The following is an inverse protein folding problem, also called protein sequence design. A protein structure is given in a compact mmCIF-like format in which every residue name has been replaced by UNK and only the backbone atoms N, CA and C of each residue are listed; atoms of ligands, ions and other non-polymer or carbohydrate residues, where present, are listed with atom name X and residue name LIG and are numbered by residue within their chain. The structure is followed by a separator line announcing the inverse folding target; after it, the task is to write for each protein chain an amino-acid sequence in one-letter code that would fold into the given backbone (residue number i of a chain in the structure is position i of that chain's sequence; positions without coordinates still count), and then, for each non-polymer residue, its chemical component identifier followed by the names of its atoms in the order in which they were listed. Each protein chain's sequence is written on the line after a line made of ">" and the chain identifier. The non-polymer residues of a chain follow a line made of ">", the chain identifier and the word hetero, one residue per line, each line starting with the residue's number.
data_IF_511246533045
#
_entry.id   IF_511246533045
#
_cell.length_a   1.000
_cell.length_b   1.000
_cell.length_c   1.000
_cell.angle_alpha   90.00
_cell.angle_beta   90.00
_cell.angle_gamma   90.00
#
_symmetry.space_group_name_H-M   'P 1'
#
loop_
_entity.id
_entity.type
_entity.pdbx_description
1 polymer ?
#
# COMPACT_ATOMS: atom_id res chain seq x y z
N UNK A 1 -39.76 -15.24 -9.05
CA UNK A 1 -39.29 -14.06 -9.17
C UNK A 1 -39.61 -13.46 -7.68
N UNK A 2 -38.50 -13.77 -6.35
CA UNK A 2 -38.63 -12.95 -5.67
C UNK A 2 -38.30 -12.01 -5.36
N UNK A 3 -39.67 -11.13 -5.03
CA UNK A 3 -39.29 -9.68 -4.96
C UNK A 3 -38.76 -9.62 -3.98
N UNK A 4 -36.87 -8.39 -4.50
CA UNK A 4 -35.81 -7.89 -4.05
C UNK A 4 -36.98 -6.78 -3.38
N UNK A 5 -36.72 -6.80 -1.73
CA UNK A 5 -37.19 -6.04 -0.84
C UNK A 5 -35.98 -4.71 -1.56
N UNK A 6 -37.28 -3.47 -1.80
CA UNK A 6 -36.33 -2.31 -2.39
C UNK A 6 -35.29 -2.22 -0.35
N UNK A 7 -34.31 -1.99 -0.45
CA UNK A 7 -33.51 -1.67 0.82
C UNK A 7 -34.19 0.20 0.62
N UNK A 8 -35.08 0.24 1.93
CA UNK A 8 -34.94 2.32 1.85
C UNK A 8 -34.22 2.36 2.73
N UNK A 9 -33.50 1.69 3.48
CA UNK A 9 -32.30 2.53 4.02
C UNK A 9 -31.20 2.53 3.31
N UNK A 10 -30.17 3.06 3.61
CA UNK A 10 -28.54 2.93 3.51
C UNK A 10 -28.13 1.92 4.08
N UNK A 11 -27.37 1.22 3.65
CA UNK A 11 -26.30 0.27 4.24
C UNK A 11 -25.30 0.90 4.89
N UNK A 12 -25.51 -0.05 6.17
CA UNK A 12 -24.19 0.85 7.18
C UNK A 12 -22.80 -0.19 6.78
N UNK A 13 -21.88 0.13 6.60
CA UNK A 13 -20.78 -0.32 6.18
C UNK A 13 -19.87 -0.18 7.35
N UNK A 14 -19.04 -1.31 8.13
CA UNK A 14 -18.35 -0.83 8.96
C UNK A 14 -17.03 -1.55 8.42
N UNK A 15 -15.57 -1.25 8.49
CA UNK A 15 -14.20 -1.29 8.22
C UNK A 15 -13.46 -1.29 9.45
N UNK A 16 -12.58 -2.70 9.87
CA UNK A 16 -12.76 -2.65 11.19
C UNK A 16 -11.02 -2.01 11.04
N UNK A 17 -10.51 -1.21 12.20
CA UNK A 17 -9.26 -0.46 12.53
C UNK A 17 -9.03 -0.97 14.01
N UNK A 18 -7.16 -0.55 14.03
CA UNK A 18 -6.94 -0.71 15.70
C UNK A 18 -6.07 0.35 15.79
N UNK A 19 -5.81 1.57 16.11
CA UNK A 19 -5.42 2.59 16.35
C UNK A 19 -5.05 2.78 17.75
N UNK A 20 -3.53 2.56 18.27
CA UNK A 20 -3.57 2.10 19.50
C UNK A 20 -3.62 4.18 20.21
N UNK A 21 -3.29 4.77 19.64
CA UNK A 21 -3.59 6.36 20.19
C UNK A 21 -4.38 7.57 19.18
N UNK A 22 -4.89 8.19 19.47
CA UNK A 22 -5.45 10.00 18.57
C UNK A 22 -3.90 10.22 17.63
N UNK A 23 -2.91 10.10 18.07
CA UNK A 23 -1.56 10.94 17.69
C UNK A 23 -0.97 9.95 17.00
N UNK A 24 -1.50 8.62 16.56
CA UNK A 24 -0.93 7.78 15.56
C UNK A 24 -1.26 7.78 14.20
N UNK A 25 0.04 8.15 13.42
CA UNK A 25 0.30 8.54 11.95
C UNK A 25 -0.23 7.70 11.22
N UNK A 26 -0.64 8.24 10.43
CA UNK A 26 -1.53 6.92 8.81
C UNK A 26 0.12 6.68 8.09
N UNK A 27 0.68 7.06 8.47
CA UNK A 27 2.26 6.43 7.35
C UNK A 27 2.89 5.55 8.62
N UNK A 28 2.61 4.85 9.44
CA UNK A 28 3.13 4.53 10.46
C UNK A 28 2.84 2.46 9.49
N UNK A 29 2.18 2.32 9.17
CA UNK A 29 1.73 1.22 8.00
C UNK A 29 1.34 1.17 7.09
N UNK A 30 0.66 0.66 5.65
CA UNK A 30 -0.29 0.61 4.51
C UNK A 30 -1.15 0.12 4.91
N UNK A 31 -1.57 -0.26 5.93
CA UNK A 31 -3.00 -0.69 6.38
C UNK A 31 -4.01 0.28 6.15
N UNK A 32 -3.22 1.13 7.45
CA UNK A 32 -4.24 2.72 7.52
C UNK A 32 -4.84 3.27 6.46
N UNK A 33 -3.75 3.46 5.36
CA UNK A 33 -4.16 3.86 4.28
C UNK A 33 -5.24 3.12 3.32
N UNK A 34 -4.93 1.78 2.90
CA UNK A 34 -5.43 1.13 2.42
C UNK A 34 -7.44 1.40 3.41
N UNK A 35 -7.35 1.37 4.65
CA UNK A 35 -8.81 1.42 5.48
C UNK A 35 -9.22 2.56 4.78
N UNK A 36 -8.73 3.92 5.06
CA UNK A 36 -8.59 5.46 4.49
C UNK A 36 -9.59 5.57 3.50
N UNK A 37 -8.66 5.35 1.98
CA UNK A 37 -9.00 4.74 0.97
C UNK A 37 -10.14 3.98 0.43
N UNK A 38 -10.13 2.95 1.38
CA UNK A 38 -11.60 2.01 0.83
C UNK A 38 -12.56 3.09 1.56
N UNK A 39 -13.02 3.84 2.93
CA UNK A 39 -14.12 4.21 3.24
C UNK A 39 -14.05 5.36 2.29
N UNK A 40 -12.98 6.79 2.38
CA UNK A 40 -13.30 7.22 0.87
C UNK A 40 -13.93 7.04 -0.35
N UNK A 41 -13.56 5.99 -0.77
CA UNK A 41 -14.26 5.76 -2.14
C UNK A 41 -15.53 5.18 -2.08
N UNK A 42 -15.68 4.68 -0.72
CA UNK A 42 -17.57 3.97 -0.55
C UNK A 42 -18.34 5.20 -0.37
N UNK A 43 -17.42 5.71 0.35
CA UNK A 43 -18.39 7.51 0.56
C UNK A 43 -18.81 8.36 -0.63
N UNK A 44 -17.99 8.03 -2.29
CA UNK A 44 -18.45 8.37 -3.03
C UNK A 44 -19.65 7.80 -4.51
N UNK A 45 -19.64 6.66 -3.48
CA UNK A 45 -20.79 5.85 -4.37
C UNK A 45 -22.11 6.55 -4.39
N UNK A 46 -22.73 6.16 -5.47
CA UNK A 46 -24.33 6.92 -5.77
C UNK A 46 -25.06 5.97 -4.93
N UNK A 47 -24.78 4.63 -4.56
CA UNK A 47 -25.58 3.72 -3.36
C UNK A 47 -25.63 4.53 -1.80
N UNK A 48 -25.15 5.86 -1.58
CA UNK A 48 -25.18 6.69 -0.40
C UNK A 48 -24.59 5.33 0.86
N UNK A 49 -23.47 4.82 0.72
CA UNK A 49 -23.71 3.89 2.29
C UNK A 49 -23.05 4.94 3.45
N UNK A 50 -23.53 4.26 4.34
CA UNK A 50 -23.37 4.86 5.52
C UNK A 50 -22.41 4.36 5.97
N UNK A 51 -20.74 4.68 6.26
CA UNK A 51 -19.72 3.94 6.40
C UNK A 51 -19.08 4.98 7.60
N UNK A 52 -18.53 3.55 8.20
CA UNK A 52 -18.05 3.53 9.19
C UNK A 52 -16.42 2.95 9.93
N UNK A 53 -15.34 3.65 10.69
CA UNK A 53 -14.03 2.96 11.01
C UNK A 53 -14.51 2.75 12.22
N UNK A 54 -14.24 0.79 12.21
CA UNK A 54 -14.53 0.44 14.09
C UNK A 54 -13.20 0.62 14.43
N UNK A 55 -12.87 1.53 15.13
CA UNK A 55 -11.60 0.72 15.85
C UNK A 55 -11.66 0.08 17.21
N UNK A 56 -10.49 -1.01 17.24
CA UNK A 56 -10.77 -2.20 18.32
C UNK A 56 -10.73 -1.88 19.41
N UNK A 57 -9.89 -0.70 19.65
CA UNK A 57 -8.76 -0.08 20.96
C UNK A 57 -10.43 0.93 21.12
N UNK A 58 -10.39 1.19 22.47
CA UNK A 58 -10.92 2.47 23.21
C UNK A 58 -10.11 3.77 22.94
N UNK A 59 -10.56 4.95 22.44
CA UNK A 59 -9.95 6.18 22.49
C UNK A 59 -10.97 6.98 22.60
N UNK A 60 -10.48 8.61 22.85
CA UNK A 60 -11.15 9.34 22.73
C UNK A 60 -11.69 9.83 21.79
N UNK A 61 -13.06 9.30 21.36
CA UNK A 61 -13.89 9.59 19.85
C UNK A 61 -14.10 10.87 19.31
N UNK A 62 -13.77 12.19 20.51
CA UNK A 62 -13.86 13.09 20.34
C UNK A 62 -12.72 13.90 19.40
N UNK A 63 -11.17 13.28 20.11
CA UNK A 63 -10.52 13.62 19.75
C UNK A 63 -9.85 13.28 18.42
N UNK A 64 -10.40 12.80 17.39
CA UNK A 64 -10.35 11.57 16.49
C UNK A 64 -9.09 12.74 15.70
N UNK A 65 -8.12 11.86 15.29
CA UNK A 65 -7.00 12.13 14.03
C UNK A 65 -7.18 13.25 12.95
N UNK A 66 -6.67 14.30 12.34
CA UNK A 66 -6.79 15.05 11.87
C UNK A 66 -7.41 14.42 10.39
N UNK A 67 -6.86 13.54 10.29
CA UNK A 67 -7.24 12.13 8.61
C UNK A 67 -8.44 11.62 9.06
N UNK A 68 -8.70 11.51 10.14
CA UNK A 68 -10.70 10.76 10.42
C UNK A 68 -11.97 11.86 10.34
N UNK A 69 -11.48 13.08 10.06
CA UNK A 69 -12.31 14.00 9.60
C UNK A 69 -13.03 13.69 8.33
N UNK A 70 -14.53 14.01 8.64
CA UNK A 70 -15.10 13.49 7.94
C UNK A 70 -15.35 12.14 7.84
N UNK A 71 -15.04 11.50 8.68
CA UNK A 71 -15.51 9.96 8.42
C UNK A 71 -16.35 9.54 10.00
N UNK A 72 -17.07 8.72 10.00
CA UNK A 72 -17.80 8.01 11.38
C UNK A 72 -16.63 7.35 11.92
N UNK A 73 -15.86 8.21 12.86
CA UNK A 73 -14.80 6.88 13.63
C UNK A 73 -15.28 6.65 15.36
N UNK A 74 -15.65 5.61 15.47
CA UNK A 74 -16.22 4.86 16.97
C UNK A 74 -15.47 3.46 16.95
N UNK A 75 -15.52 3.66 18.49
CA UNK A 75 -15.48 2.34 18.94
C UNK A 75 -16.27 0.37 18.58
N UNK A 76 -15.29 -0.16 18.40
CA UNK A 76 -16.25 -1.31 17.72
C UNK A 76 -17.52 -2.07 18.50
N UNK A 77 -16.46 -2.17 19.91
CA UNK A 77 -17.86 -2.57 20.55
C UNK A 77 -19.02 -2.34 20.89
N UNK A 78 -18.99 -0.91 20.44
CA UNK A 78 -20.42 0.01 20.83
C UNK A 78 -21.44 -0.02 19.16
N UNK A 79 -20.67 -0.32 18.02
CA UNK A 79 -21.63 -0.01 16.98
C UNK A 79 -21.24 -1.71 16.08
N UNK A 80 -20.40 -2.39 16.52
CA UNK A 80 -20.66 -3.64 15.23
C UNK A 80 -21.96 -4.02 15.01
N UNK A 81 -22.68 -4.08 16.01
CA UNK A 81 -23.82 -5.17 16.01
C UNK A 81 -25.10 -4.01 14.65
N UNK A 82 -24.97 -2.80 14.72
CA UNK A 82 -25.63 -2.04 13.93
C UNK A 82 -25.64 -2.22 12.32
N UNK A 83 -24.49 -2.74 12.09
CA UNK A 83 -23.15 -2.77 10.68
C UNK A 83 -24.36 -4.13 10.08
N UNK A 84 -24.87 -3.25 8.78
CA UNK A 84 -24.87 -4.67 7.77
C UNK A 84 -24.26 -5.61 7.40
N UNK A 85 -22.68 -4.96 6.75
CA UNK A 85 -21.89 -4.97 6.29
C UNK A 85 -20.46 -4.81 7.24
N UNK A 86 -19.20 -5.57 7.93
CA UNK A 86 -18.24 -5.62 8.49
C UNK A 86 -17.28 -6.39 7.49
N UNK A 87 -16.40 -5.40 7.16
CA UNK A 87 -15.01 -5.48 6.48
C UNK A 87 -13.89 -5.66 7.34
N UNK A 88 -13.51 -7.00 7.69
CA UNK A 88 -12.15 -7.04 8.34
C UNK A 88 -11.02 -6.81 7.35
N UNK A 89 -10.52 -5.24 7.90
CA UNK A 89 -9.46 -4.72 7.18
C UNK A 89 -8.02 -4.69 7.81
N UNK A 90 -8.15 -3.48 9.11
CA UNK A 90 -7.26 -3.15 9.78
C UNK A 90 -6.89 -3.29 11.07
N UNK A 91 -7.89 -4.48 11.56
CA UNK A 91 -8.35 -5.41 12.57
C UNK A 91 -8.54 -6.35 12.56
N UNK A 92 -7.96 -7.72 13.31
CA UNK A 92 -8.69 -8.64 13.77
C UNK A 92 -9.74 -9.04 14.68
N UNK A 93 -11.23 -9.80 14.21
CA UNK A 93 -12.02 -9.64 15.23
C UNK A 93 -12.09 -10.99 15.99
N UNK A 94 -12.16 -10.83 17.04
CA UNK A 94 -12.46 -12.57 17.65
C UNK A 94 -13.99 -12.93 17.30
N UNK A 95 -13.86 -14.37 16.22
CA UNK A 95 -14.64 -15.36 16.13
C UNK A 95 -16.05 -15.27 16.74
N UNK A 96 -16.34 -14.91 18.26
CA UNK A 96 -17.75 -15.29 19.08
C UNK A 96 -17.84 -14.01 18.71
N UNK A 97 -17.79 -12.76 18.64
CA UNK A 97 -17.75 -11.31 17.96
C UNK A 97 -18.51 -11.50 16.81
N UNK A 98 -18.07 -12.08 15.98
CA UNK A 98 -18.90 -12.46 14.40
C UNK A 98 -19.90 -13.23 14.74
N UNK A 99 -19.84 -14.36 15.45
CA UNK A 99 -20.85 -15.40 15.51
C UNK A 99 -21.99 -14.75 15.93
N UNK A 100 -21.88 -13.73 17.03
CA UNK A 100 -22.93 -12.71 17.62
C UNK A 100 -23.34 -11.84 16.35
N UNK A 101 -22.49 -11.53 15.39
CA UNK A 101 -23.03 -10.51 14.78
C UNK A 101 -24.17 -11.13 13.88
N UNK A 102 -23.38 -12.48 12.81
CA UNK A 102 -23.95 -13.57 12.06
C UNK A 102 -25.44 -13.96 12.66
N UNK A 103 -25.46 -14.36 13.90
CA UNK A 103 -26.66 -14.55 14.01
C UNK A 103 -28.01 -13.69 14.20
N UNK A 104 -27.71 -12.17 14.30
CA UNK A 104 -28.63 -11.56 14.03
C UNK A 104 -29.66 -11.79 13.20
N UNK A 105 -29.11 -11.76 11.81
CA UNK A 105 -29.87 -11.71 10.38
C UNK A 105 -29.13 -13.00 9.36
N UNK A 106 -29.45 -13.55 8.09
CA UNK A 106 -28.72 -14.08 7.00
C UNK A 106 -27.90 -12.68 6.21
N UNK A 107 -28.77 -11.78 6.57
CA UNK A 107 -28.95 -10.43 5.47
C UNK A 107 -27.39 -9.67 6.19
N UNK A 108 -26.53 -10.10 7.25
CA UNK A 108 -25.50 -9.10 7.92
C UNK A 108 -23.99 -10.59 7.18
N UNK A 109 -22.99 -9.74 6.47
CA UNK A 109 -22.46 -10.07 6.08
C UNK A 109 -21.17 -9.37 6.38
N UNK A 110 -19.67 -10.57 6.41
CA UNK A 110 -18.68 -10.44 7.12
C UNK A 110 -17.23 -10.76 6.00
N UNK A 111 -16.54 -9.87 5.69
CA UNK A 111 -15.96 -9.94 5.01
C UNK A 111 -14.48 -9.66 5.09
N UNK A 112 -13.57 -10.48 4.37
CA UNK A 112 -12.23 -10.27 4.89
C UNK A 112 -11.70 -9.60 4.15
N UNK A 113 -11.00 -8.25 4.03
CA UNK A 113 -9.92 -7.89 3.58
C UNK A 113 -8.90 -7.67 3.58
N UNK A 114 -8.20 -8.25 2.56
CA UNK A 114 -6.83 -8.64 3.07
C UNK A 114 -5.79 -7.68 1.85
N UNK A 115 -5.09 -6.70 2.79
CA UNK A 115 -4.17 -5.81 2.27
C UNK A 115 -2.50 -6.53 2.04
N UNK A 116 -1.79 -7.08 2.62
CA UNK A 116 -0.70 -8.25 3.08
C UNK A 116 -0.59 -9.69 2.31
N UNK A 117 0.62 -9.72 2.46
CA UNK A 117 0.85 -11.33 1.81
C UNK A 117 1.44 -11.87 2.95
N UNK A 118 0.05 -12.46 3.35
CA UNK A 118 -0.48 -13.25 4.74
C UNK A 118 0.38 -14.45 4.59
N UNK A 119 0.64 -14.94 3.24
CA UNK A 119 1.23 -16.38 2.86
C UNK A 119 2.69 -16.51 3.17
N UNK A 120 3.42 -15.50 3.05
CA UNK A 120 4.87 -15.68 2.91
C UNK A 120 5.16 -14.79 4.43
N UNK A 121 4.38 -14.16 5.31
CA UNK A 121 4.38 -13.61 6.64
C UNK A 121 4.30 -15.19 7.23
N UNK A 122 3.28 -15.69 7.51
CA UNK A 122 2.82 -17.34 7.79
C UNK A 122 4.57 -17.71 7.69
N UNK A 123 4.66 -18.09 6.43
CA UNK A 123 5.87 -18.72 6.26
C UNK A 123 7.14 -18.31 6.97
N UNK A 124 7.93 -17.18 6.81
CA UNK A 124 7.91 -16.65 7.46
C UNK A 124 7.95 -16.71 8.99
N UNK A 125 6.95 -16.64 9.87
CA UNK A 125 6.94 -16.41 10.91
C UNK A 125 7.06 -17.86 11.36
N UNK A 126 6.94 -18.84 10.69
CA UNK A 126 6.39 -20.65 11.21
C UNK A 126 8.25 -20.64 11.05
N UNK A 127 9.25 -20.10 9.74
CA UNK A 127 10.30 -21.18 9.87
C UNK A 127 11.41 -20.34 10.71
N UNK A 128 11.11 -18.83 11.16
CA UNK A 128 12.34 -18.23 11.68
C UNK A 128 11.85 -17.02 12.84
N UNK A 129 10.66 -17.05 13.34
CA UNK A 129 10.32 -16.23 14.30
C UNK A 129 9.53 -17.29 15.53
N UNK A 130 9.76 -17.07 16.54
CA UNK A 130 9.38 -17.76 17.87
C UNK A 130 8.18 -16.71 18.07
N UNK A 131 6.93 -17.00 17.35
CA UNK A 131 5.52 -16.43 17.28
C UNK A 131 4.53 -17.03 17.78
N UNK A 132 4.60 -17.61 19.06
CA UNK A 132 3.27 -18.23 19.98
C UNK A 132 2.22 -17.95 20.13
N UNK A 133 1.85 -16.85 19.13
CA UNK A 133 0.94 -15.92 19.21
C UNK A 133 0.01 -15.48 18.26
N UNK A 134 0.24 -15.95 17.19
CA UNK A 134 -0.57 -16.10 16.07
C UNK A 134 -2.07 -16.50 15.69
N UNK A 135 -3.19 -15.66 15.53
CA UNK A 135 -4.61 -16.11 15.79
C UNK A 135 -4.86 -16.41 14.53
N UNK A 136 -5.07 -17.47 14.47
CA UNK A 136 -6.03 -18.17 13.18
C UNK A 136 -7.34 -18.15 13.62
N UNK A 137 -8.16 -17.84 12.28
CA UNK A 137 -9.28 -18.18 12.39
C UNK A 137 -9.81 -19.43 11.97
N UNK A 138 -10.44 -20.21 12.90
CA UNK A 138 -10.73 -22.03 12.25
C UNK A 138 -12.27 -21.63 12.07
N UNK A 139 -12.55 -21.39 12.21
CA UNK A 139 -14.64 -21.36 11.71
C UNK A 139 -14.78 -20.55 10.26
N UNK A 140 -15.56 -21.13 9.55
CA UNK A 140 -16.23 -20.53 8.25
C UNK A 140 -16.44 -18.98 9.02
N UNK A 141 -16.12 -18.16 9.31
CA UNK A 141 -16.76 -16.86 9.41
C UNK A 141 -17.01 -15.66 8.13
N UNK A 142 -16.09 -15.73 7.65
CA UNK A 142 -16.34 -14.90 6.20
C UNK A 142 -17.33 -15.38 4.98
N UNK A 143 -18.48 -14.89 4.62
CA UNK A 143 -19.36 -14.99 3.69
C UNK A 143 -17.95 -14.57 2.16
N UNK A 144 -17.08 -13.95 2.45
CA UNK A 144 -15.92 -13.73 0.65
C UNK A 144 -14.32 -13.12 1.59
N UNK A 145 -13.54 -13.44 1.08
CA UNK A 145 -12.15 -12.90 0.96
C UNK A 145 -12.11 -12.06 0.29
N UNK A 146 -11.68 -10.96 0.31
CA UNK A 146 -11.28 -9.75 -0.64
C UNK A 146 -10.07 -9.64 -0.35
N UNK A 147 -9.37 -9.70 -1.54
CA UNK A 147 -7.98 -9.22 -1.56
C UNK A 147 -7.32 -8.11 -2.61
N UNK A 148 -5.96 -7.84 -2.07
CA UNK A 148 -5.27 -6.67 -3.27
C UNK A 148 -4.73 -7.46 -4.32
N UNK A 149 -4.90 -6.83 -5.85
CA UNK A 149 -4.60 -7.37 -6.84
C UNK A 149 -2.90 -8.14 -6.93
N UNK A 150 -2.39 -7.71 -5.84
CA UNK A 150 -0.94 -8.01 -5.80
C UNK A 150 -0.56 -9.29 -4.78
N UNK A 151 -1.44 -9.93 -4.70
CA UNK A 151 -1.58 -11.20 -3.61
C UNK A 151 -1.92 -11.87 -4.57
N UNK A 152 -2.56 -11.76 -5.50
CA UNK A 152 -3.32 -13.02 -6.15
C UNK A 152 -2.05 -14.36 -6.38
N UNK A 153 -0.95 -14.03 -6.94
CA UNK A 153 -0.27 -15.82 -7.17
C UNK A 153 -0.17 -16.18 -5.85
N UNK A 154 0.03 -15.53 -4.82
CA UNK A 154 0.72 -16.05 -3.73
C UNK A 154 -0.44 -16.56 -2.60
N UNK A 155 -1.64 -15.54 -2.58
CA UNK A 155 -2.03 -15.86 -1.44
C UNK A 155 -4.00 -16.52 -2.00
N UNK A 156 -4.03 -16.21 -3.24
CA UNK A 156 -5.98 -16.75 -3.84
C UNK A 156 -5.98 -18.20 -3.29
N UNK A 157 -5.15 -19.23 -2.83
CA UNK A 157 -4.93 -20.92 -2.92
C UNK A 157 -5.13 -20.76 -0.82
N UNK A 158 -3.67 -19.88 -0.71
CA UNK A 158 -3.96 -19.74 0.55
C UNK A 158 -5.22 -19.38 1.57
N UNK A 159 -5.37 -18.07 1.03
CA UNK A 159 -7.16 -16.92 1.52
C UNK A 159 -8.25 -18.61 1.57
N UNK A 160 -8.49 -19.16 -0.12
CA UNK A 160 -9.68 -19.50 -0.24
C UNK A 160 -9.63 -21.00 0.64
N UNK A 161 -8.19 -21.44 1.02
CA UNK A 161 -8.19 -23.12 1.94
C UNK A 161 -8.28 -22.64 3.64
N UNK A 162 -7.30 -21.61 4.34
CA UNK A 162 -7.39 -21.47 5.43
C UNK A 162 -9.00 -20.62 5.43
N UNK A 163 -9.78 -19.66 4.92
CA UNK A 163 -10.90 -18.92 5.35
C UNK A 163 -11.77 -19.93 4.86
N UNK A 164 -12.22 -21.27 4.14
CA UNK A 164 -13.00 -21.92 3.80
C UNK A 164 -14.15 -20.57 2.91
N UNK A 165 -13.37 -19.68 2.61
CA UNK A 165 -14.26 -18.84 1.70
C UNK A 165 -14.07 -18.51 0.32
N UNK A 166 -14.43 -18.14 -0.56
CA UNK A 166 -14.39 -17.87 -2.04
C UNK A 166 -13.63 -16.63 -1.67
N UNK A 167 -12.45 -16.36 -2.36
CA UNK A 167 -11.38 -15.76 -2.18
C UNK A 167 -10.89 -14.99 -3.82
N UNK A 168 -10.82 -13.54 -3.93
CA UNK A 168 -11.17 -13.10 -5.50
C UNK A 168 -10.39 -12.00 -4.94
N UNK A 169 -9.15 -11.21 -5.93
CA UNK A 169 -8.92 -9.88 -6.01
C UNK A 169 -9.63 -8.81 -6.14
N UNK A 170 -9.62 -7.73 -5.54
CA UNK A 170 -10.45 -6.63 -5.87
C UNK A 170 -9.82 -5.68 -6.36
N UNK A 171 -10.47 -4.41 -6.77
CA UNK A 171 -9.41 -3.21 -7.60
C UNK A 171 -8.40 -2.48 -6.39
N UNK A 172 -7.38 -2.44 -6.80
CA UNK A 172 -6.46 -1.21 -6.08
C UNK A 172 -6.80 -0.38 -5.70
N UNK A 173 -7.19 0.43 -4.91
CA UNK A 173 -7.48 1.68 -4.82
C UNK A 173 -6.60 2.49 -3.93
N UNK A 174 -5.87 3.55 -4.78
CA UNK A 174 -5.20 4.64 -3.91
C UNK A 174 -5.71 5.88 -4.06
N UNK A 175 -5.23 7.13 -3.40
CA UNK A 175 -5.66 8.41 -2.98
C UNK A 175 -4.54 9.71 -2.68
N UNK A 176 -4.12 10.11 -3.59
CA UNK A 176 -3.54 11.53 -3.11
C UNK A 176 -3.32 12.57 -1.59
N UNK A 177 -5.08 12.55 -1.42
CA UNK A 177 -5.56 13.22 -0.42
C UNK A 177 -4.44 13.86 1.11
N UNK A 178 -3.71 12.72 1.01
CA UNK A 178 -3.04 12.63 2.76
C UNK A 178 -1.62 12.48 1.71
N UNK A 179 -1.23 12.83 1.34
CA UNK A 179 0.15 12.85 0.36
C UNK A 179 0.36 14.48 0.03
N UNK A 180 -0.54 14.69 -0.59
CA UNK A 180 -1.41 16.04 -0.36
C UNK A 180 -0.78 17.33 0.84
N UNK A 181 -1.56 16.97 1.46
CA UNK A 181 -1.61 17.05 2.68
C UNK A 181 -0.54 17.57 3.22
N UNK A 182 0.25 16.33 3.79
CA UNK A 182 1.87 15.80 3.35
C UNK A 182 2.76 17.07 2.97
N UNK A 183 2.07 17.26 1.61
CA UNK A 183 3.36 18.17 0.35
C UNK A 183 2.92 19.60 0.62
N UNK A 184 1.64 19.83 1.08
CA UNK A 184 1.59 21.19 2.26
C UNK A 184 2.80 21.83 2.99
N UNK A 185 2.04 20.46 3.72
CA UNK A 185 3.41 20.48 4.97
C UNK A 185 4.93 21.10 5.19
N UNK A 186 5.23 20.11 4.21
CA UNK A 186 6.13 20.45 3.88
C UNK A 186 6.83 21.95 2.77
N UNK A 187 5.65 22.19 2.68
CA UNK A 187 5.70 23.84 2.05
C UNK A 187 5.68 24.85 3.06
N UNK A 188 4.82 24.60 3.68
CA UNK A 188 4.71 25.54 4.81
C UNK A 188 6.45 25.79 5.50
N UNK A 189 7.02 24.54 5.68
CA UNK A 189 8.02 24.15 6.60
C UNK A 189 9.02 24.83 6.00
N UNK A 190 9.12 24.79 4.11
CA UNK A 190 10.12 25.51 3.90
C UNK A 190 9.97 26.64 3.11
N UNK A 191 8.99 26.95 3.72
CA UNK A 191 8.67 28.83 3.46
C UNK A 191 9.30 29.33 5.02
N UNK A 192 9.00 29.14 5.78
CA UNK A 192 9.16 29.08 7.39
C UNK A 192 10.88 28.96 7.39
N UNK A 193 11.65 28.52 6.42
CA UNK A 193 13.31 28.10 6.54
C UNK A 193 13.34 27.18 7.71
N UNK A 194 12.43 25.93 7.75
CA UNK A 194 12.48 25.34 8.42
C UNK A 194 13.14 24.00 7.90
N UNK A 195 12.62 23.52 6.85
CA UNK A 195 12.78 22.72 5.87
C UNK A 195 13.65 23.26 4.77
N UNK A 196 15.10 22.57 4.23
CA UNK A 196 16.09 22.72 3.08
C UNK A 196 15.26 23.06 1.53
N UNK A 197 14.28 21.85 1.49
CA UNK A 197 13.94 21.96 0.61
C UNK A 197 12.05 21.94 -0.27
N UNK A 198 11.65 22.30 -0.72
CA UNK A 198 10.34 21.94 -0.98
C UNK A 198 9.96 20.49 -0.79
N UNK A 199 8.58 20.48 -1.43
CA UNK A 199 8.00 19.06 -2.02
C UNK A 199 8.01 18.26 -3.44
N UNK A 200 8.29 19.75 -4.64
CA UNK A 200 8.77 19.32 -5.56
C UNK A 200 10.26 18.41 -6.08
N UNK A 201 10.15 17.89 -6.88
CA UNK A 201 11.34 17.49 -7.45
C UNK A 201 12.48 18.60 -7.93
N UNK A 202 13.60 18.43 -8.02
CA UNK A 202 14.65 19.39 -8.32
C UNK A 202 15.58 18.97 -9.32
N UNK A 203 15.28 19.07 -10.78
CA UNK A 203 16.11 19.01 -11.77
C UNK A 203 17.27 19.17 -11.94
N UNK A 204 17.62 20.26 -11.07
CA UNK A 204 18.91 21.29 -11.42
C UNK A 204 20.12 20.67 -10.87
N UNK A 205 20.25 19.68 -9.90
CA UNK A 205 20.79 19.02 -9.06
C UNK A 205 21.45 17.56 -10.18
N UNK A 206 22.85 18.01 -10.14
CA UNK A 206 23.90 17.27 -11.37
C UNK A 206 23.94 15.95 -10.36
N UNK A 207 24.46 15.75 -8.96
CA UNK A 207 24.38 14.74 -8.39
C UNK A 207 23.03 14.28 -7.72
N UNK A 208 22.60 13.15 -8.06
CA UNK A 208 21.58 12.26 -7.17
C UNK A 208 21.42 11.72 -5.89
N UNK A 209 21.07 11.72 -5.00
CA UNK A 209 20.81 11.19 -3.89
C UNK A 209 20.21 9.99 -3.96
N UNK A 210 20.54 8.73 -4.26
CA UNK A 210 19.31 7.62 -4.00
C UNK A 210 18.91 7.04 -2.78
N UNK A 211 17.64 6.98 -2.85
CA UNK A 211 17.21 6.28 -1.96
C UNK A 211 16.33 5.00 -1.95
N UNK A 212 16.36 4.13 -1.04
CA UNK A 212 15.48 2.74 -0.92
C UNK A 212 14.93 3.00 0.44
N UNK A 213 13.82 3.02 0.00
CA UNK A 213 12.97 3.13 1.24
C UNK A 213 12.19 1.70 1.83
N UNK A 214 12.22 0.33 1.24
CA UNK A 214 11.94 -0.78 1.76
C UNK A 214 12.09 -1.04 3.23
N UNK A 215 10.82 -1.44 3.68
CA UNK A 215 10.81 -1.55 5.33
C UNK A 215 11.68 -2.25 6.02
N UNK A 216 12.50 -3.18 5.29
CA UNK A 216 13.68 -4.57 5.82
C UNK A 216 12.76 -5.28 6.67
N UNK A 217 11.97 -6.07 7.01
CA UNK A 217 10.77 -6.20 7.87
C UNK A 217 10.82 -7.64 7.59
N UNK A 218 10.56 -8.19 6.37
CA UNK A 218 10.24 -9.53 5.41
C UNK A 218 11.01 -9.66 4.17
N UNK A 219 10.69 -10.27 3.46
CA UNK A 219 11.42 -11.33 2.46
C UNK A 219 11.08 -10.18 1.01
N UNK A 220 9.49 -10.17 1.10
CA UNK A 220 9.07 -9.32 0.55
C UNK A 220 9.28 -8.13 0.00
N UNK A 221 10.09 -7.16 1.02
CA UNK A 221 10.62 -5.36 1.40
C UNK A 221 11.56 -5.52 1.56
N UNK A 222 12.93 -5.80 1.01
CA UNK A 222 14.25 -5.66 1.21
C UNK A 222 15.29 -4.92 0.15
N UNK A 223 15.91 -4.15 1.08
CA UNK A 223 16.80 -3.28 0.29
C UNK A 223 18.17 -3.72 -0.67
N UNK A 224 18.37 -5.32 -0.23
CA UNK A 224 19.40 -5.88 -1.15
C UNK A 224 19.48 -5.69 -2.68
N UNK A 225 18.55 -5.77 -3.06
CA UNK A 225 18.57 -5.30 -5.11
C UNK A 225 18.54 -4.22 -5.47
N UNK A 226 18.23 -3.07 -4.31
CA UNK A 226 18.40 -1.98 -4.66
C UNK A 226 19.80 -1.29 -4.49
N UNK A 227 20.31 -1.76 -3.70
CA UNK A 227 21.51 -1.66 -2.87
C UNK A 227 22.41 -2.16 -4.34
N UNK A 228 22.39 -3.28 -4.51
CA UNK A 228 23.22 -3.89 -5.87
C UNK A 228 22.83 -3.08 -7.22
N UNK A 229 21.27 -2.34 -7.45
CA UNK A 229 21.14 -1.35 -8.73
C UNK A 229 22.05 -0.69 -8.53
N UNK A 230 22.27 0.22 -7.25
CA UNK A 230 23.21 1.55 -7.27
C UNK A 230 24.34 1.44 -7.50
N UNK A 231 24.71 0.23 -6.42
CA UNK A 231 26.22 -0.66 -6.91
C UNK A 231 26.74 -0.65 -8.13
N UNK A 232 25.68 -1.43 -9.02
CA UNK A 232 26.11 -1.83 -10.20
C UNK A 232 26.40 -0.51 -11.49
N UNK A 233 25.37 0.35 -11.33
CA UNK A 233 25.62 1.90 -11.50
C UNK A 233 27.00 2.58 -11.09
N UNK A 234 27.02 2.22 -10.13
CA UNK A 234 28.49 3.16 -9.44
C UNK A 234 30.22 2.95 -9.73
N UNK A 235 29.75 1.80 -10.31
CA UNK A 235 30.73 0.98 -10.80
C UNK A 235 31.11 1.44 -12.37
N UNK A 236 30.03 2.13 -12.88
CA UNK A 236 30.58 2.57 -14.28
C UNK A 236 30.83 4.02 -14.35
N UNK A 237 30.67 4.62 -15.38
CA UNK A 237 31.61 6.05 -15.22
C UNK A 237 30.00 7.10 -14.90
N UNK A 238 28.66 6.69 -15.60
CA UNK A 238 27.73 7.51 -15.25
C UNK A 238 27.29 7.79 -13.67
N UNK A 239 27.42 6.24 -13.04
CA UNK A 239 26.76 6.49 -11.48
C UNK A 239 28.11 7.14 -10.67
N UNK A 240 29.52 6.96 -11.19
CA UNK A 240 30.32 7.69 -10.40
C UNK A 240 30.43 9.26 -10.34
N UNK A 241 30.18 9.70 -11.94
CA UNK A 241 30.01 10.85 -11.79
C UNK A 241 28.58 11.69 -11.32
N UNK A 242 27.40 10.80 -11.10
CA UNK A 242 25.88 11.39 -10.99
C UNK A 242 25.55 10.80 -9.68
N UNK A 243 25.65 9.98 -8.63
CA UNK A 243 25.16 9.44 -7.82
C UNK A 243 26.28 9.89 -6.59
N UNK A 244 25.09 11.09 -5.76
CA UNK A 244 25.87 11.58 -4.61
C UNK A 244 25.84 10.14 -3.25
N UNK A 245 25.20 9.76 -3.47
CA UNK A 245 24.95 8.31 -2.46
C UNK A 245 23.63 8.00 -2.14
N UNK A 246 23.66 6.83 -1.12
CA UNK A 246 23.01 5.69 -1.23
C UNK A 246 22.42 5.94 0.23
N UNK A 247 21.04 6.16 0.78
CA UNK A 247 20.45 6.46 1.65
C UNK A 247 19.35 4.85 1.76
N UNK A 248 19.36 4.32 2.92
CA UNK A 248 18.69 2.73 3.46
C UNK A 248 17.81 3.45 4.47
N UNK A 249 16.77 3.41 4.04
CA UNK A 249 15.73 4.03 5.12
C UNK A 249 15.35 2.43 5.88
N UNK A 250 14.84 2.53 7.45
CA UNK A 250 14.94 1.41 7.88
C UNK A 250 15.52 0.61 8.00
N UNK A 251 16.94 0.96 7.84
CA UNK A 251 18.51 -0.24 7.98
C UNK A 251 19.14 0.32 9.44
N UNK A 252 18.79 1.56 9.80
CA UNK A 252 19.77 2.06 11.03
C UNK A 252 19.45 0.85 12.77
N UNK A 253 18.25 0.44 12.79
CA UNK A 253 17.58 -0.09 14.44
C UNK A 253 17.40 -1.45 13.50
N UNK A 254 17.06 -2.03 12.29
CA UNK A 254 17.01 -3.57 12.23
C UNK A 254 17.67 -4.58 11.73
N UNK A 255 18.17 -4.12 10.21
CA UNK A 255 18.99 -5.30 9.13
C UNK A 255 20.21 -4.54 9.62
N UNK A 256 20.41 -3.50 10.13
CA UNK A 256 21.95 -2.65 10.31
C UNK A 256 22.05 -3.08 11.81
N UNK A 257 21.67 -4.25 12.39
CA UNK A 257 22.87 -5.03 13.40
C UNK A 257 23.11 -5.91 12.71
N UNK A 258 22.46 -6.32 11.57
CA UNK A 258 22.82 -7.80 11.13
C UNK A 258 24.08 -8.10 10.18
N UNK A 259 25.31 -8.76 11.43
CA UNK A 259 26.39 -9.05 10.96
C UNK A 259 26.62 -9.49 9.29
N UNK A 260 25.73 -10.70 8.77
CA UNK A 260 26.01 -10.80 7.53
C UNK A 260 25.57 -9.69 6.72
N UNK A 261 24.93 -9.25 6.54
CA UNK A 261 24.02 -7.52 5.74
C UNK A 261 25.38 -6.52 5.66
N UNK A 262 25.93 -6.25 6.79
CA UNK A 262 27.15 -5.07 7.18
C UNK A 262 28.36 -5.98 6.44
N UNK A 263 28.43 -6.86 6.69
CA UNK A 263 29.63 -7.55 5.98
C UNK A 263 29.01 -7.67 4.23
N UNK A 264 28.29 -8.01 3.90
CA UNK A 264 27.89 -7.83 2.25
C UNK A 264 27.75 -6.51 1.60
N UNK A 265 27.34 -5.03 2.82
CA UNK A 265 27.50 -4.43 2.49
C UNK A 265 29.06 -3.57 2.15
N UNK A 266 29.60 -3.76 3.24
CA UNK A 266 30.74 -3.51 3.35
C UNK A 266 32.21 -3.98 1.94
N UNK A 267 31.61 -4.19 0.83
CA UNK A 267 32.36 -5.03 -0.48
C UNK A 267 31.60 -4.49 -1.15
N UNK A 268 30.62 -3.51 -1.40
CA UNK A 268 30.50 -2.42 -2.49
C UNK A 268 31.54 -1.26 -2.30
N UNK A 269 31.46 -1.11 -3.28
CA UNK A 269 32.03 0.56 -3.68
C UNK A 269 31.67 2.13 -3.05
N UNK A 270 30.31 1.60 -2.93
CA UNK A 270 29.40 2.58 -2.51
C UNK A 270 29.77 2.67 -1.35
N UNK A 271 30.18 1.70 -0.54
CA UNK A 271 29.97 1.89 1.11
C UNK A 271 31.62 2.31 1.43
N UNK A 272 33.17 1.66 0.58
CA UNK A 272 34.21 2.30 0.78
C UNK A 272 34.25 3.51 0.49
N UNK A 273 33.61 4.26 -0.66
CA UNK A 273 33.68 5.23 -0.52
C UNK A 273 32.93 6.31 0.32
N UNK A 274 32.44 5.89 1.30
CA UNK A 274 31.48 6.59 2.53
C UNK A 274 30.10 6.66 1.82
N UNK A 275 30.04 6.67 0.54
CA UNK A 275 28.53 7.45 -0.05
C UNK A 275 26.95 6.06 0.88
N UNK A 276 27.10 5.06 1.65
CA UNK A 276 26.13 4.65 1.85
C UNK A 276 25.67 5.09 3.51
N UNK A 277 24.56 5.50 3.78
CA UNK A 277 23.81 6.13 4.74
C UNK A 277 22.66 5.01 5.56
N UNK A 278 22.84 4.50 6.69
CA UNK A 278 21.27 3.49 7.56
C UNK A 278 20.57 4.51 7.96
N UNK A 279 19.38 4.89 7.54
CA UNK A 279 19.00 5.80 8.05
C UNK A 279 17.54 5.28 8.77
N UNK A 280 16.93 5.79 9.79
CA UNK A 280 15.65 5.24 10.55
C UNK A 280 14.70 5.28 9.71
N UNK A 281 13.11 4.82 10.22
CA UNK A 281 12.47 5.57 10.12
C UNK A 281 11.75 6.08 9.80
N UNK A 282 11.78 7.40 8.34
CA UNK A 282 10.61 8.24 8.48
C UNK A 282 9.21 8.28 7.75
N UNK A 283 8.69 9.50 7.80
CA UNK A 283 7.82 9.48 7.01
C UNK A 283 8.18 9.54 5.60
N UNK A 284 6.77 8.69 4.52
CA UNK A 284 7.29 9.01 3.11
C UNK A 284 7.59 10.39 2.67
N UNK A 285 6.94 11.12 2.75
CA UNK A 285 6.88 12.41 2.05
C UNK A 285 8.27 13.24 2.57
N UNK A 286 7.89 13.66 4.05
CA UNK A 286 9.15 13.94 4.66
C UNK A 286 10.45 13.59 4.12
N UNK A 287 11.00 12.14 4.29
CA UNK A 287 11.82 11.72 3.63
C UNK A 287 12.71 11.77 2.21
N UNK A 288 11.45 11.47 1.25
CA UNK A 288 11.49 11.22 -0.12
C UNK A 288 11.78 13.11 -0.50
N UNK A 289 11.12 13.87 -0.16
CA UNK A 289 11.62 15.54 -0.47
C UNK A 289 12.71 16.02 -0.25
N UNK A 290 13.64 15.46 1.44
CA UNK A 290 14.06 16.28 2.15
C UNK A 290 15.38 15.64 1.40
N UNK A 291 15.27 14.70 1.53
CA UNK A 291 16.84 13.96 1.07
C UNK A 291 16.87 12.95 0.17
N UNK A 292 15.73 12.65 -0.98
CA UNK A 292 16.08 12.07 -1.77
C UNK A 292 16.24 12.75 -3.71
N UNK A 293 16.60 12.46 -4.35
CA UNK A 293 16.53 12.43 -5.78
C UNK A 293 16.05 11.95 -6.66
N UNK A 294 16.35 10.11 -6.55
CA UNK A 294 15.53 8.74 -7.02
C UNK A 294 15.47 8.16 -6.13
N UNK A 295 14.50 6.77 -6.53
CA UNK A 295 13.96 6.23 -5.95
C UNK A 295 13.88 4.82 -6.45
N UNK A 296 14.83 3.79 -5.68
CA UNK A 296 14.78 2.71 -5.81
C UNK A 296 14.21 1.43 -5.23
N UNK A 297 13.34 1.08 -5.66
CA UNK A 297 12.63 -0.09 -4.96
C UNK A 297 12.50 -1.57 -5.95
N UNK A 298 12.17 -2.27 -4.62
CA UNK A 298 12.88 -4.03 -5.16
C UNK A 298 11.85 -4.71 -3.98
N UNK A 299 10.67 -5.65 -4.97
CA UNK A 299 9.70 -6.06 -3.95
C UNK A 299 9.54 -7.60 -4.86
N UNK A 300 9.58 -8.64 -3.62
CA UNK A 300 9.11 -9.98 -4.62
C UNK A 300 8.20 -10.38 -3.71
N UNK A 301 7.42 -11.02 -4.52
CA UNK A 301 5.89 -11.66 -5.08
C UNK A 301 5.01 -10.27 -4.45
N UNK A 302 5.21 -9.35 -4.98
CA UNK A 302 4.51 -7.78 -4.52
C UNK A 302 4.29 -6.91 -5.13
N UNK A 303 3.71 -6.88 -6.89
CA UNK A 303 3.85 -6.74 -7.18
C UNK A 303 2.91 -5.27 -8.02
N UNK A 304 3.05 -4.18 -6.69
CA UNK A 304 2.35 -3.43 -7.38
C UNK A 304 2.49 -2.84 -5.42
N UNK A 305 2.71 -1.20 -4.93
CA UNK A 305 3.03 -0.57 -3.75
C UNK A 305 2.51 0.60 -4.21
N UNK A 306 1.71 1.15 -2.91
CA UNK A 306 1.68 2.55 -2.72
C UNK A 306 2.64 3.70 -3.19
N UNK A 307 3.93 3.30 -2.14
CA UNK A 307 5.67 3.51 -2.40
C UNK A 307 5.86 4.21 -3.53
N UNK A 308 5.44 3.41 -4.71
CA UNK A 308 5.75 3.86 -6.24
C UNK A 308 4.79 4.73 -6.67
N UNK A 309 3.86 4.80 -6.32
CA UNK A 309 2.41 5.62 -6.99
C UNK A 309 2.53 7.05 -6.37
N UNK A 310 2.40 7.08 -4.61
CA UNK A 310 3.51 7.80 -4.24
C UNK A 310 4.35 9.08 -4.81
N UNK A 311 5.40 8.53 -4.88
CA UNK A 311 6.49 8.86 -5.39
C UNK A 311 6.36 9.71 -6.87
N UNK A 312 5.94 8.56 -7.71
CA UNK A 312 5.36 8.90 -9.44
C UNK A 312 4.17 10.69 -9.16
N UNK A 313 3.27 10.31 -8.59
CA UNK A 313 2.40 11.96 -7.79
C UNK A 313 3.46 12.68 -7.55
N UNK A 314 4.68 12.70 -6.59
CA UNK A 314 5.34 13.88 -6.09
C UNK A 314 6.30 14.22 -7.14
N UNK A 315 6.51 13.85 -8.55
CA UNK A 315 7.28 14.18 -9.79
C UNK A 315 8.81 13.34 -10.18
N UNK A 316 8.58 12.26 -8.51
CA UNK A 316 9.81 11.82 -8.31
C UNK A 316 10.54 10.94 -8.81
N UNK A 317 11.43 10.68 -9.42
CA UNK A 317 12.00 9.22 -10.52
C UNK A 317 11.60 7.92 -9.84
N UNK A 318 10.87 7.33 -10.22
CA UNK A 318 11.26 6.01 -9.62
C UNK A 318 11.44 4.86 -10.23
N UNK A 319 12.38 3.73 -9.47
CA UNK A 319 13.03 2.79 -10.49
C UNK A 319 12.41 1.55 -9.58
N UNK A 320 11.07 0.55 -9.92
CA UNK A 320 10.73 -0.90 -9.36
C UNK A 320 10.79 -1.75 -10.65
N UNK A 321 10.48 -2.85 -9.99
CA UNK A 321 9.96 -3.85 -10.36
C UNK A 321 8.73 -4.83 -10.55
N UNK A 322 7.60 -3.49 -10.45
CA UNK A 322 6.25 -4.15 -9.95
C UNK A 322 5.58 -4.61 -11.57
N UNK A 323 5.47 -5.37 -12.07
CA UNK A 323 4.69 -5.95 -13.34
C UNK A 323 3.17 -5.30 -13.58
N UNK A 324 2.54 -5.08 -12.20
CA UNK A 324 1.03 -4.79 -12.77
C UNK A 324 1.28 -2.97 -12.78
N UNK A 325 2.30 -2.27 -12.63
CA UNK A 325 2.30 -1.17 -12.86
C UNK A 325 3.77 -0.55 -13.19
N UNK A 326 3.77 -1.47 -14.61
CA UNK A 326 5.35 -1.63 -15.75
C UNK A 326 4.96 0.13 -16.45
N UNK A 327 4.00 0.54 -16.35
CA UNK A 327 3.80 2.21 -17.09
C UNK A 327 3.94 3.30 -16.06
N UNK A 328 4.43 2.78 -14.80
CA UNK A 328 4.66 4.05 -13.68
C UNK A 328 6.13 4.04 -14.05
N UNK A 329 6.52 5.36 -13.38
CA UNK A 329 7.91 5.83 -13.55
C UNK A 329 9.08 4.65 -14.74
N UNK A 330 10.01 4.09 -14.44
CA UNK A 330 10.83 3.04 -14.81
C UNK A 330 10.48 1.70 -13.97
N UNK A 331 10.70 0.87 -15.42
CA UNK A 331 10.38 -0.60 -14.83
C UNK A 331 11.72 -1.15 -15.08
N UNK A 332 12.30 -1.98 -14.38
CA UNK A 332 13.00 -3.57 -14.95
C UNK A 332 12.27 -5.06 -14.44
N UNK A 333 13.04 -5.63 -14.79
CA UNK A 333 12.19 -7.55 -14.82
C UNK A 333 12.95 -8.04 -13.55
N UNK A 334 12.11 -8.46 -12.84
CA UNK A 334 12.62 -9.35 -11.79
C UNK A 334 13.46 -9.09 -10.51
N UNK A 335 14.65 -9.59 -10.68
CA UNK A 335 16.02 -8.95 -9.67
C UNK A 335 16.97 -8.49 -11.25
N UNK A 336 16.80 -8.65 -12.06
CA UNK A 336 17.96 -8.32 -13.16
C UNK A 336 18.53 -6.25 -12.06
N UNK A 337 19.73 -6.97 -11.73
CA UNK A 337 20.27 -5.75 -11.42
C UNK A 337 21.30 -4.63 -12.66
N UNK A 338 21.64 -5.80 -13.43
CA UNK A 338 22.51 -4.89 -14.52
C UNK A 338 21.40 -4.13 -15.48
N UNK A 339 20.41 -4.97 -16.06
CA UNK A 339 19.51 -4.19 -16.86
C UNK A 339 18.61 -2.74 -16.01
N UNK A 340 18.37 -2.89 -14.54
CA UNK A 340 18.34 -1.88 -13.67
C UNK A 340 19.09 -0.95 -13.88
N UNK A 341 20.56 -1.01 -13.41
CA UNK A 341 21.18 -0.03 -13.66
C UNK A 341 21.75 0.53 -14.84
N UNK A 342 21.61 0.18 -15.76
CA UNK A 342 21.38 1.13 -17.50
C UNK A 342 20.14 1.77 -16.83
N UNK A 343 19.00 1.76 -16.40
CA UNK A 343 17.90 1.87 -16.35
C UNK A 343 18.00 3.59 -15.16
N UNK A 344 18.92 3.03 -14.47
CA UNK A 344 19.16 4.09 -13.43
C UNK A 344 20.16 5.07 -14.66
N UNK A 345 21.09 4.33 -14.92
CA UNK A 345 21.90 5.43 -15.81
C UNK A 345 21.22 6.31 -16.49
N UNK A 346 20.02 6.13 -17.28
CA UNK A 346 19.35 6.97 -17.91
C UNK A 346 18.02 7.44 -17.16
N UNK A 347 18.00 7.27 -15.78
CA UNK A 347 17.17 8.80 -15.28
C UNK A 347 18.48 9.23 -14.79
N UNK A 348 19.69 8.90 -14.35
CA UNK A 348 20.31 9.84 -14.02
C UNK A 348 20.86 10.90 -15.17
N UNK A 349 21.04 10.78 -16.43
CA UNK A 349 21.48 11.55 -17.79
C UNK A 349 19.89 12.49 -18.09
N UNK A 350 19.19 11.66 -18.09
CA UNK A 350 18.05 12.06 -19.32
C UNK A 350 16.73 12.37 -18.16
N UNK A 351 16.09 11.90 -17.26
CA UNK A 351 15.09 12.31 -16.52
C UNK A 351 14.68 13.28 -16.77
N UNK A 352 15.52 14.49 -15.98
CA UNK A 352 15.42 16.14 -15.58
C UNK A 352 15.27 16.73 -17.11
N UNK A 353 15.34 15.91 -18.82
CA UNK A 353 15.58 16.27 -19.93
C UNK A 353 13.67 16.04 -20.41
N UNK A 354 13.17 15.35 -19.70
CA UNK A 354 11.82 14.67 -20.21
C UNK A 354 10.74 14.81 -19.17
N UNK A 355 10.74 15.22 -18.23
CA UNK A 355 9.86 15.85 -16.66
C UNK A 355 8.26 15.93 -17.30
N UNK A 356 7.98 16.37 -18.50
CA UNK A 356 6.71 16.76 -18.95
C UNK A 356 6.39 15.11 -19.46
N UNK A 357 6.86 14.84 -20.13
CA UNK A 357 6.51 13.29 -20.57
C UNK A 357 6.47 12.51 -19.55
N UNK A 358 7.03 12.81 -18.67
CA UNK A 358 7.30 11.22 -17.53
C UNK A 358 5.91 12.07 -16.24
N UNK A 359 5.56 12.97 -16.53
CA UNK A 359 4.42 13.50 -15.82
C UNK A 359 3.19 12.85 -16.10
N UNK A 360 3.13 13.45 -17.30
CA UNK A 360 1.74 12.92 -18.40
C UNK A 360 1.41 11.39 -17.94
N UNK A 361 2.58 10.74 -18.39
CA UNK A 361 2.65 8.97 -18.83
C UNK A 361 2.27 8.71 -17.07
N UNK A 362 2.49 9.23 -16.41
CA UNK A 362 2.45 8.89 -14.60
C UNK A 362 1.06 9.36 -14.38
N UNK A 363 0.44 9.98 -14.46
CA UNK A 363 -0.77 10.76 -14.20
C UNK A 363 -1.94 9.93 -14.92
N UNK A 364 -1.63 8.95 -16.01
CA UNK A 364 -2.75 8.39 -16.57
C UNK A 364 -2.59 6.91 -15.89
N UNK A 365 -1.82 6.39 -15.07
CA UNK A 365 -1.59 5.41 -14.98
C UNK A 365 -2.03 5.85 -13.28
N UNK A 366 -1.65 6.72 -12.54
CA UNK A 366 -2.62 7.13 -11.08
C UNK A 366 -4.05 7.21 -11.33
N UNK A 367 -4.80 7.89 -12.35
CA UNK A 367 -5.99 7.72 -12.64
C UNK A 367 -6.76 6.13 -12.48
N UNK A 368 -6.07 5.22 -13.36
CA UNK A 368 -6.51 3.55 -12.73
C UNK A 368 -6.97 3.68 -11.48
N UNK A 369 -5.84 3.85 -10.40
CA UNK A 369 -5.93 3.61 -8.97
C UNK A 369 -6.94 4.31 -8.01
N UNK A 370 -7.11 5.65 -9.05
CA UNK A 370 -7.91 6.93 -7.96
C UNK A 370 -8.62 6.64 -7.53
N UNK A 371 -8.99 6.38 -5.99
CA UNK A 371 -10.63 6.12 -5.37
C UNK A 371 -11.60 6.90 -5.54
N UNK A 372 -11.48 8.48 -6.66
CA UNK A 372 -12.35 9.10 -7.38
C UNK A 372 -12.35 8.34 -8.47
N UNK A 373 -12.22 7.05 -9.12
CA UNK A 373 -12.26 7.24 -10.24
C UNK A 373 -14.11 6.03 -10.48
N UNK A 374 -14.95 6.71 -10.97
CA UNK A 374 -16.23 5.98 -11.14
C UNK A 374 -16.29 4.38 -11.54
N UNK A 375 -15.38 3.96 -12.12
CA UNK A 375 -15.24 2.72 -12.70
C UNK A 375 -14.72 1.91 -11.65
N UNK A 376 -13.60 2.62 -10.87
CA UNK A 376 -13.80 1.39 -9.71
C UNK A 376 -14.79 1.34 -8.68
N UNK A 377 -15.11 2.81 -8.05
CA UNK A 377 -16.54 2.61 -7.30
C UNK A 377 -17.84 1.84 -7.91
N UNK A 378 -18.07 2.07 -9.03
CA UNK A 378 -19.26 1.18 -9.70
C UNK A 378 -18.88 -0.23 -9.51
N UNK A 379 -17.39 -0.69 -9.76
CA UNK A 379 -17.11 -1.80 -9.54
C UNK A 379 -17.71 -3.04 -7.91
N UNK A 380 -17.00 -1.77 -7.28
CA UNK A 380 -17.09 -2.39 -5.92
C UNK A 380 -18.80 -2.18 -4.94
N UNK A 381 -19.44 -1.38 -5.89
CA UNK A 381 -20.91 -1.28 -5.91
C UNK A 381 -21.75 -2.79 -6.13
N UNK A 382 -20.84 -2.96 -7.36
CA UNK A 382 -21.54 -4.90 -7.71
C UNK A 382 -20.83 -5.86 -7.10
N UNK A 383 -20.04 -5.70 -6.59
CA UNK A 383 -19.07 -6.41 -5.77
C UNK A 383 -19.77 -6.43 -4.31
N UNK A 384 -20.44 -5.85 -3.95
CA UNK A 384 -21.32 -5.32 -2.62
C UNK A 384 -22.63 -6.39 -2.86
N UNK A 385 -23.46 -5.69 -4.16
CA UNK A 385 -24.40 -5.87 -4.35
C UNK A 385 -24.45 -7.63 -5.09
N UNK A 386 -23.17 -8.33 -5.19
CA UNK A 386 -22.97 -9.45 -5.66
C UNK A 386 -23.49 -10.06 -4.05
N UNK A 387 -22.42 -9.75 -3.42
CA UNK A 387 -22.88 -10.47 -2.08
C UNK A 387 -23.87 -10.64 -1.30
N UNK A 388 -24.69 -9.65 -1.54
CA UNK A 388 -26.06 -9.90 -1.03
C UNK A 388 -26.87 -11.35 -1.68
N UNK A 389 -26.88 -11.12 -3.13
CA UNK A 389 -27.19 -12.32 -4.32
C UNK A 389 -26.82 -13.54 -4.23
N UNK A 390 -25.78 -14.31 -3.46
CA UNK A 390 -24.78 -15.24 -3.57
C UNK A 390 -24.34 -15.31 -4.72
N UNK A 391 -23.94 -14.33 -5.52
CA UNK A 391 -23.40 -14.71 -7.11
C UNK A 391 -22.13 -15.55 -6.57
N UNK A 392 -21.92 -16.26 -7.82
CA UNK A 392 -20.49 -17.05 -7.81
C UNK A 392 -18.95 -15.93 -8.56
N UNK A 393 -18.32 -16.23 -7.55
CA UNK A 393 -16.83 -15.20 -8.25
C UNK A 393 -16.35 -15.87 -9.02
N UNK A 394 -16.62 -17.33 -9.45
CA UNK A 394 -15.69 -18.42 -10.34
C UNK A 394 -15.57 -17.28 -11.81
N UNK A 395 -16.86 -17.04 -11.98
CA UNK A 395 -17.25 -16.22 -13.02
C UNK A 395 -16.29 -14.88 -13.44
N UNK A 396 -15.55 -14.20 -12.72
CA UNK A 396 -15.42 -13.10 -12.36
C UNK A 396 -13.70 -13.14 -13.11
N UNK A 397 -13.61 -11.98 -14.37
CA UNK A 397 -12.48 -11.96 -14.93
C UNK A 397 -11.99 -10.71 -14.88
N UNK A 398 -10.99 -10.64 -13.71
CA UNK A 398 -10.10 -9.60 -13.19
C UNK A 398 -9.07 -9.04 -14.40
N UNK A 399 -9.01 -8.03 -14.74
CA UNK A 399 -8.33 -7.49 -16.03
C UNK A 399 -6.61 -6.55 -15.39
N UNK A 400 -5.54 -6.81 -14.53
CA UNK A 400 -4.86 -6.37 -14.16
C UNK A 400 -4.07 -5.33 -14.81
N UNK A 401 -4.73 -5.02 -16.35
CA UNK A 401 -3.74 -3.74 -17.10
C UNK A 401 -5.25 -2.34 -16.34
N UNK A 402 -6.05 -3.07 -16.37
CA UNK A 402 -6.89 -2.17 -15.81
C UNK A 402 -7.67 -1.96 -14.59
N UNK A 403 -7.44 -2.67 -13.68
CA UNK A 403 -7.54 -2.92 -12.19
C UNK A 403 -9.17 -3.16 -12.29
N UNK A 404 -9.57 -3.48 -13.29
CA UNK A 404 -11.48 -3.92 -13.08
C UNK A 404 -11.28 -4.93 -13.10
N UNK A 405 -12.70 -6.00 -13.41
CA UNK A 405 -13.48 -6.89 -13.93
C UNK A 405 -14.02 -6.72 -15.13
N UNK A 406 -13.62 -7.34 -16.12
CA UNK A 406 -14.00 -7.40 -17.65
C UNK A 406 -15.73 -7.64 -17.64
N UNK A 407 -15.90 -8.41 -17.10
CA UNK A 407 -17.35 -9.08 -16.88
C UNK A 407 -18.29 -8.39 -16.03
N UNK A 408 -18.14 -7.34 -15.26
CA UNK A 408 -18.80 -6.61 -14.79
C UNK A 408 -18.49 -4.93 -14.93
N UNK A 409 -18.47 -4.89 -16.39
CA UNK A 409 -18.12 -3.57 -17.39
C UNK A 409 -20.23 -3.38 -17.33
N UNK A 410 -20.17 -2.14 -16.61
CA UNK A 410 -21.87 -1.10 -16.84
C UNK A 410 -22.52 -2.52 -18.12
#
# INVERSE_FOLDING_TARGET
>A
MKKVKKLNTKLKIGITLALKSNDESIWSNGMKQNVLFFADMLKRSKMEYDVYILNTNELDFEKKPSYMQGLNFCFFDDHFMDMDIIFMMGAQIHDSKILKFKSQSKDKKYVGYKCGNNYIISLENMLFKDVSKNYYEYEKTFDECWYVPQQHETNQGYFTTLYRANSFPVPFIWHHRYLKESAEGVERSFKAGSYKKNWKYDPNKKQKMIGIMEPNMNVVKFSLIPSFIAEQSYRGKIGREHIEGLMISNAKDGIGKNKEYLSLLSTLDLYKDGKISAESRYQTGYFLTQFLDVLICHQLLNPLNYLYIDAAYLGYPVLHNAPLCKDLGYYYEGADTVGAAKQLDYILTEHDKNLEAYDERNDKVLQRYHAENEDIISMYDKLIANLFKGGNPDNLQYDWKTNLYKNMKS
#
